data_IF_685642953282
#
_entry.id   IF_685642953282
#
_cell.length_a   1.000
_cell.length_b   1.000
_cell.length_c   1.000
_cell.angle_alpha   90.00
_cell.angle_beta   90.00
_cell.angle_gamma   90.00
#
_symmetry.space_group_name_H-M   'P 1'
#
loop_
_entity.id
_entity.type
_entity.pdbx_description
1 polymer ?
#
# COMPACT_ATOMS: atom_id res chain seq x y z
N UNK A 1 -22.65 -58.79 1.15
CA UNK A 1 -21.36 -59.35 0.62
C UNK A 1 -20.79 -58.50 1.06
N UNK A 2 -19.45 -58.67 2.16
CA UNK A 2 -18.69 -58.10 2.66
C UNK A 2 -18.06 -56.63 2.33
N UNK A 3 -17.32 -55.28 3.12
CA UNK A 3 -16.73 -54.92 3.91
C UNK A 3 -15.84 -54.38 2.78
N UNK A 4 -15.58 -53.14 3.33
CA UNK A 4 -14.57 -52.00 3.99
C UNK A 4 -15.25 -50.50 4.09
N UNK A 5 -15.50 -49.85 5.08
CA UNK A 5 -14.84 -49.31 6.76
C UNK A 5 -13.73 -48.68 6.26
N UNK A 6 -13.74 -46.81 6.39
CA UNK A 6 -12.64 -45.99 6.38
C UNK A 6 -13.57 -45.10 7.01
N UNK A 7 -12.93 -44.32 7.93
CA UNK A 7 -13.07 -43.47 9.09
C UNK A 7 -13.39 -42.12 8.49
N UNK A 8 -14.39 -41.20 8.75
CA UNK A 8 -14.25 -39.80 8.67
C UNK A 8 -13.60 -38.96 9.81
N UNK A 9 -12.17 -38.96 9.19
CA UNK A 9 -11.57 -37.78 10.16
C UNK A 9 -12.34 -36.75 9.88
N UNK A 10 -13.12 -36.48 11.02
CA UNK A 10 -13.53 -34.92 11.01
C UNK A 10 -11.85 -34.00 11.74
N UNK A 11 -11.99 -33.81 11.04
CA UNK A 11 -10.34 -32.47 11.36
C UNK A 11 -11.39 -31.37 11.59
N UNK A 12 -11.13 -31.48 12.87
CA UNK A 12 -11.78 -30.04 13.71
C UNK A 12 -10.73 -29.30 13.17
N UNK A 13 -10.37 -28.37 12.63
CA UNK A 13 -9.79 -26.65 12.07
C UNK A 13 -9.98 -26.37 13.30
N UNK A 14 -9.24 -26.49 14.06
CA UNK A 14 -9.34 -24.86 15.29
C UNK A 14 -8.65 -24.14 15.01
N UNK A 15 -8.96 -23.36 13.53
CA UNK A 15 -7.87 -22.37 12.93
C UNK A 15 -8.17 -21.51 14.43
N UNK A 16 -7.54 -21.33 14.83
CA UNK A 16 -6.87 -19.81 15.89
C UNK A 16 -6.28 -18.99 15.07
N UNK A 17 -7.31 -18.19 14.16
CA UNK A 17 -6.78 -17.17 13.13
C UNK A 17 -6.41 -16.18 14.57
N UNK A 18 -4.95 -16.10 14.79
CA UNK A 18 -4.54 -15.30 15.86
C UNK A 18 -3.61 -14.20 14.27
N UNK A 19 -4.74 -13.35 13.78
CA UNK A 19 -4.36 -12.20 12.86
C UNK A 19 -2.84 -11.46 13.34
N UNK A 20 -1.86 -11.48 12.66
CA UNK A 20 -0.75 -10.81 12.96
C UNK A 20 -0.57 -9.67 11.41
N UNK A 21 -0.36 -8.49 10.85
CA UNK A 21 -0.07 -8.40 10.06
C UNK A 21 1.10 -8.73 9.26
N UNK A 22 1.25 -8.74 8.20
CA UNK A 22 1.86 -10.10 7.70
C UNK A 22 2.02 -10.17 5.57
N UNK A 23 3.45 -10.62 5.32
CA UNK A 23 3.72 -10.96 3.85
C UNK A 23 2.44 -11.88 3.65
N UNK A 24 1.39 -11.83 3.05
CA UNK A 24 0.03 -12.74 3.05
C UNK A 24 0.26 -13.27 1.78
N UNK A 25 -0.56 -14.29 1.41
CA UNK A 25 -1.11 -15.08 0.42
C UNK A 25 -2.15 -14.07 -0.43
N UNK A 26 -2.91 -13.68 0.20
CA UNK A 26 -4.21 -13.30 0.14
C UNK A 26 -4.67 -12.05 0.52
N UNK A 27 -4.89 -11.08 0.06
CA UNK A 27 -5.22 -9.86 0.35
C UNK A 27 -6.85 -10.51 1.15
N UNK A 28 -7.81 -10.90 0.30
CA UNK A 28 -9.17 -10.62 0.34
C UNK A 28 -9.27 -11.80 1.56
N UNK A 29 -8.15 -12.34 2.05
CA UNK A 29 -8.53 -13.25 3.05
C UNK A 29 -8.00 -12.65 4.30
N UNK A 30 -6.61 -11.52 4.55
CA UNK A 30 -6.08 -11.31 5.06
C UNK A 30 -6.58 -9.66 5.85
N UNK A 31 -6.34 -8.64 4.63
CA UNK A 31 -6.68 -7.34 4.65
C UNK A 31 -7.45 -6.45 4.14
N UNK A 32 -8.61 -7.38 3.87
CA UNK A 32 -9.95 -7.06 2.50
C UNK A 32 -10.71 -5.63 2.80
N UNK A 33 -10.11 -5.32 4.33
CA UNK A 33 -11.36 -4.24 4.22
C UNK A 33 -10.53 -2.87 3.77
N UNK A 34 -9.81 -3.10 3.34
CA UNK A 34 -8.99 -1.45 2.53
C UNK A 34 -9.13 -1.78 1.46
N UNK A 35 -9.96 -2.46 0.75
CA UNK A 35 -10.49 -2.98 -0.49
C UNK A 35 -11.92 -2.16 -0.73
N UNK A 36 -12.35 -1.94 -1.72
CA UNK A 36 -13.45 -1.56 -2.09
C UNK A 36 -14.71 -3.15 -2.48
N UNK A 37 -15.68 -3.01 -1.99
CA UNK A 37 -16.52 -4.31 -2.12
C UNK A 37 -18.01 -4.23 -2.67
N UNK A 38 -17.90 -3.82 -3.86
CA UNK A 38 -19.14 -3.37 -4.36
C UNK A 38 -19.77 -4.79 -4.92
N UNK A 39 -21.23 -4.54 -4.66
CA UNK A 39 -22.24 -5.73 -4.48
C UNK A 39 -22.06 -6.68 -3.20
N UNK A 40 -20.71 -6.17 -2.36
CA UNK A 40 -20.93 -7.26 -1.14
C UNK A 40 -19.43 -8.19 -1.72
N UNK A 41 -19.07 -7.92 -2.72
CA UNK A 41 -17.58 -8.49 -3.43
C UNK A 41 -16.21 -7.62 -3.01
N UNK A 42 -15.21 -8.53 -2.60
CA UNK A 42 -13.94 -7.68 -2.32
C UNK A 42 -13.45 -7.54 -3.52
N UNK A 43 -12.76 -6.26 -3.92
CA UNK A 43 -12.32 -6.10 -5.66
C UNK A 43 -11.11 -5.16 -4.98
N UNK A 44 -10.02 -6.11 -4.47
CA UNK A 44 -8.49 -5.38 -5.03
C UNK A 44 -8.48 -5.27 -6.32
N UNK A 45 -7.29 -4.35 -6.57
CA UNK A 45 -6.57 -3.92 -7.63
C UNK A 45 -5.62 -5.53 -8.16
N UNK A 46 -5.34 -5.42 -9.28
CA UNK A 46 -4.63 -6.80 -9.95
C UNK A 46 -3.45 -6.85 -9.49
N UNK A 47 -3.29 -8.29 -8.76
CA UNK A 47 -2.12 -8.40 -8.32
C UNK A 47 -1.45 -9.62 -9.50
N UNK A 48 -0.19 -8.76 -9.60
CA UNK A 48 0.75 -9.23 -10.79
C UNK A 48 1.20 -10.84 -10.30
N UNK A 49 1.70 -11.68 -11.04
CA UNK A 49 2.12 -12.45 -11.11
C UNK A 49 3.47 -12.91 -10.96
N UNK A 50 3.97 -13.36 -10.09
CA UNK A 50 5.35 -13.78 -9.85
C UNK A 50 6.19 -13.54 -8.19
N UNK A 51 7.35 -14.09 -8.07
CA UNK A 51 7.54 -14.66 -6.88
C UNK A 51 8.40 -12.90 -6.29
N UNK A 52 8.58 -11.88 -7.35
CA UNK A 52 8.66 -10.32 -6.49
C UNK A 52 7.59 -9.54 -6.12
N UNK A 53 6.51 -10.22 -6.41
CA UNK A 53 5.05 -8.86 -5.52
C UNK A 53 5.25 -9.75 -4.32
N UNK A 54 4.74 -9.04 -3.33
CA UNK A 54 4.67 -9.54 -1.91
C UNK A 54 3.50 -8.75 -1.80
N UNK A 55 2.36 -8.83 -1.07
CA UNK A 55 1.07 -8.64 -0.68
C UNK A 55 1.61 -8.32 0.75
N UNK A 56 1.54 -7.24 1.17
CA UNK A 56 1.50 -7.05 2.73
C UNK A 56 0.37 -6.59 3.59
N UNK A 57 0.03 -6.95 4.53
CA UNK A 57 -0.59 -6.26 5.51
C UNK A 57 -0.14 -5.47 6.35
N UNK A 58 -0.07 -4.48 6.61
CA UNK A 58 1.07 -3.40 7.55
C UNK A 58 0.27 -3.23 9.20
N UNK A 59 1.01 -3.35 9.62
CA UNK A 59 0.90 -3.13 11.22
C UNK A 59 1.82 -2.72 12.01
N UNK A 60 2.04 -2.11 13.07
CA UNK A 60 2.76 -1.91 14.40
C UNK A 60 2.73 -3.35 15.19
N UNK A 61 4.42 -3.37 15.76
CA UNK A 61 4.53 -4.10 16.77
C UNK A 61 3.14 -4.87 18.01
N UNK A 62 2.89 -3.42 18.41
CA UNK A 62 1.97 -3.31 19.48
C UNK A 62 0.31 -3.50 19.52
N UNK A 63 -0.01 -4.08 17.70
CA UNK A 63 -1.31 -3.68 17.48
C UNK A 63 -1.90 -5.11 16.77
N UNK A 64 -2.81 -5.37 17.03
CA UNK A 64 -3.66 -6.98 16.26
C UNK A 64 -4.80 -6.33 15.12
N UNK A 65 -4.55 -5.14 14.55
CA UNK A 65 -5.05 -4.90 13.66
C UNK A 65 -4.25 -3.99 12.87
N UNK A 66 -4.81 -4.04 10.93
CA UNK A 66 -3.95 -3.49 10.19
C UNK A 66 -4.18 -2.38 9.95
N UNK A 67 -3.17 -1.74 9.24
CA UNK A 67 -3.61 0.07 9.58
C UNK A 67 -4.06 0.55 7.38
N UNK A 68 -2.73 -0.55 6.47
CA UNK A 68 -3.21 -0.79 5.38
C UNK A 68 -2.54 -1.86 4.62
N UNK A 69 -2.68 -1.81 3.66
CA UNK A 69 -2.37 -2.68 2.63
C UNK A 69 -1.73 -2.03 1.41
N UNK A 70 -0.25 -2.82 1.49
CA UNK A 70 0.75 -2.84 -0.03
C UNK A 70 1.18 -3.91 -0.70
N UNK A 71 0.33 -3.47 -2.12
CA UNK A 71 1.64 -4.42 -2.49
C UNK A 71 3.16 -4.20 -3.72
N UNK A 72 4.34 -5.29 -2.94
CA UNK A 72 5.47 -4.62 -3.36
C UNK A 72 6.25 -5.11 -4.57
N UNK A 73 7.10 -4.30 -4.77
CA UNK A 73 7.95 -5.44 -6.08
C UNK A 73 9.42 -4.98 -5.36
N UNK A 74 10.02 -6.49 -4.79
CA UNK A 74 11.01 -6.41 -4.16
C UNK A 74 12.32 -6.60 -5.25
N UNK A 75 11.74 -6.62 -6.62
CA UNK A 75 12.97 -6.58 -7.08
C UNK A 75 12.93 -5.16 -7.93
N UNK A 76 11.82 -4.42 -7.85
CA UNK A 76 12.47 -2.70 -8.25
C UNK A 76 12.28 -1.94 -6.66
N UNK A 77 12.11 -2.65 -5.52
CA UNK A 77 12.10 -1.81 -4.26
C UNK A 77 10.90 -0.96 -3.94
N UNK A 78 10.26 -0.79 -4.77
CA UNK A 78 8.99 0.03 -4.62
C UNK A 78 7.79 -0.38 -4.36
N UNK A 79 6.54 0.21 -4.14
CA UNK A 79 5.41 -0.03 -3.68
C UNK A 79 4.69 -0.48 -5.20
N UNK A 80 4.14 -1.24 -5.69
CA UNK A 80 3.10 -1.25 -6.83
C UNK A 80 1.76 -0.38 -6.42
N UNK A 81 1.21 -0.68 -5.42
CA UNK A 81 -0.01 0.64 -4.78
C UNK A 81 0.29 0.45 -3.48
N UNK A 82 -0.32 0.94 -2.36
CA UNK A 82 -0.84 1.12 -1.60
C UNK A 82 -2.37 1.16 -1.30
N UNK A 83 -3.32 0.58 -0.66
CA UNK A 83 -4.81 0.52 -0.55
C UNK A 83 -4.76 0.86 1.00
N UNK A 84 -6.13 1.81 1.48
CA UNK A 84 -6.52 2.11 2.27
C UNK A 84 -7.84 2.28 2.39
N UNK A 85 -8.93 2.05 3.98
CA UNK A 85 -10.38 2.65 3.76
C UNK A 85 -10.15 4.50 4.78
N UNK A 86 -10.76 5.03 3.91
CA UNK A 86 -10.70 6.66 3.80
C UNK A 86 -11.88 6.82 4.93
N UNK A 87 -11.47 7.27 6.24
CA UNK A 87 -12.76 7.18 7.53
C UNK A 87 -12.67 8.95 8.08
N UNK A 88 -11.97 9.85 7.26
CA UNK A 88 -11.87 11.14 7.08
C UNK A 88 -10.19 11.14 7.81
N UNK A 89 -10.08 12.89 8.09
CA UNK A 89 -8.67 13.17 8.40
C UNK A 89 -8.18 13.42 9.64
N UNK A 90 -7.19 13.25 10.54
CA UNK A 90 -7.11 14.38 11.87
C UNK A 90 -5.77 14.66 11.77
N UNK A 91 -5.49 16.05 12.33
CA UNK A 91 -4.13 16.20 11.94
C UNK A 91 -2.97 15.74 13.03
N UNK A 92 -1.98 14.98 12.54
CA UNK A 92 -1.16 14.33 13.12
C UNK A 92 0.40 14.88 12.92
N UNK A 93 1.01 14.44 13.48
CA UNK A 93 2.51 14.70 13.86
C UNK A 93 3.28 13.58 12.94
N UNK A 94 4.11 14.01 12.03
CA UNK A 94 5.26 13.43 11.06
C UNK A 94 5.66 12.67 11.45
N UNK A 95 6.65 10.93 11.95
CA UNK A 95 7.45 10.23 12.28
C UNK A 95 9.34 11.33 11.16
N UNK A 96 10.01 10.74 11.98
CA UNK A 96 11.73 11.20 11.35
C UNK A 96 11.68 9.77 11.24
N UNK A 97 11.44 8.48 11.77
CA UNK A 97 12.26 7.41 11.65
C UNK A 97 11.16 6.62 10.71
N UNK A 98 12.17 6.08 9.84
CA UNK A 98 10.85 5.01 8.72
C UNK A 98 11.40 3.60 9.51
N UNK A 99 10.41 2.70 9.32
CA UNK A 99 10.24 1.64 9.15
C UNK A 99 10.21 0.43 7.98
N UNK A 100 10.51 -0.20 7.99
CA UNK A 100 10.74 -1.46 6.88
C UNK A 100 9.83 -2.84 7.26
N UNK A 101 9.58 -3.83 6.28
CA UNK A 101 9.30 -4.77 7.12
C UNK A 101 10.03 -5.90 7.28
N UNK A 102 10.78 -6.61 8.43
CA UNK A 102 11.46 -7.55 8.53
C UNK A 102 10.95 -8.75 7.99
N UNK A 103 10.41 -9.36 7.53
CA UNK A 103 10.20 -10.78 7.08
C UNK A 103 10.22 -10.63 5.32
N UNK A 104 10.46 -9.53 4.97
CA UNK A 104 11.11 -9.45 3.61
C UNK A 104 12.48 -9.68 3.24
N UNK A 105 13.12 -9.40 4.16
CA UNK A 105 14.60 -10.00 4.05
C UNK A 105 15.08 -11.08 5.03
N UNK A 106 14.17 -11.55 5.92
CA UNK A 106 14.18 -12.53 7.07
C UNK A 106 13.48 -12.95 7.29
N UNK A 107 12.98 -13.93 6.65
CA UNK A 107 11.31 -15.12 6.79
C UNK A 107 11.34 -15.68 8.18
N UNK A 108 12.38 -15.33 9.69
CA UNK A 108 12.47 -15.77 10.55
C UNK A 108 11.51 -14.72 11.45
N UNK A 109 11.84 -13.89 11.19
CA UNK A 109 10.95 -12.25 11.58
C UNK A 109 9.63 -12.24 11.99
N UNK A 110 9.42 -11.67 12.88
CA UNK A 110 7.98 -11.54 12.94
C UNK A 110 7.45 -10.31 11.75
N UNK A 111 5.95 -10.44 11.97
CA UNK A 111 5.73 -9.64 10.89
C UNK A 111 4.99 -8.55 10.59
N UNK A 112 5.39 -7.82 12.14
CA UNK A 112 4.96 -6.07 12.45
C UNK A 112 6.26 -4.90 11.43
N UNK A 113 5.57 -4.26 11.21
CA UNK A 113 7.32 -3.06 10.95
C UNK A 113 7.66 -3.05 11.94
N UNK A 114 9.27 -2.49 11.67
CA UNK A 114 10.17 -2.81 12.55
C UNK A 114 11.67 -1.74 12.00
N UNK A 115 11.96 -0.95 13.00
CA UNK A 115 13.84 -0.45 12.40
C UNK A 115 14.47 -1.40 11.73
N UNK A 116 15.28 -1.10 10.93
CA UNK A 116 16.09 -1.65 9.92
C UNK A 116 17.09 -2.50 11.19
N UNK A 117 17.33 -1.46 11.86
CA UNK A 117 18.34 -2.79 13.35
C UNK A 117 18.02 -3.88 13.36
N UNK A 118 16.53 -4.48 13.59
CA UNK A 118 16.01 -5.45 13.97
C UNK A 118 16.48 -7.12 12.92
N UNK A 119 17.10 -6.76 11.47
CA UNK A 119 17.43 -7.18 10.53
C UNK A 119 19.02 -7.69 10.42
N UNK A 120 19.94 -8.73 10.57
CA UNK A 120 21.44 -8.37 10.45
C UNK A 120 21.78 -7.47 9.07
N UNK A 121 22.75 -6.70 8.83
CA UNK A 121 23.43 -6.53 7.69
C UNK A 121 23.42 -6.87 6.56
N UNK A 122 23.78 -8.53 7.22
CA UNK A 122 24.04 -9.54 5.72
C UNK A 122 22.75 -9.36 5.09
N UNK A 123 21.41 -9.42 5.33
CA UNK A 123 20.15 -9.79 4.89
C UNK A 123 19.35 -8.49 4.61
N UNK A 124 19.51 -7.71 5.52
CA UNK A 124 18.70 -6.44 5.13
C UNK A 124 19.22 -5.95 4.08
N UNK A 125 18.29 -5.08 3.27
CA UNK A 125 17.65 -4.70 1.67
C UNK A 125 17.76 -5.64 0.89
N UNK A 126 18.00 -6.67 0.67
CA UNK A 126 17.73 -7.98 -0.28
C UNK A 126 16.02 -7.67 -1.02
N UNK A 127 15.53 -7.41 -0.33
CA UNK A 127 14.36 -7.78 -0.89
C UNK A 127 13.16 -6.20 -0.67
N UNK A 128 14.05 -5.18 -0.32
CA UNK A 128 13.14 -3.85 -0.20
C UNK A 128 14.47 -3.09 -0.45
N UNK A 129 13.84 -1.64 -0.51
CA UNK A 129 14.77 -0.33 -0.09
C UNK A 129 15.13 -0.21 1.56
N UNK A 130 16.24 0.53 1.66
CA UNK A 130 16.80 1.21 2.67
C UNK A 130 16.72 2.58 2.65
N UNK A 131 16.62 3.40 4.38
CA UNK A 131 16.99 4.59 4.44
C UNK A 131 18.02 5.05 3.69
N UNK A 132 18.91 5.02 3.65
CA UNK A 132 20.33 5.05 2.99
C UNK A 132 20.19 4.86 1.14
N UNK A 133 19.16 4.17 0.74
CA UNK A 133 18.94 4.12 -0.49
C UNK A 133 18.26 5.46 -0.86
N UNK A 134 17.29 6.27 -0.42
CA UNK A 134 17.12 7.24 -0.43
C UNK A 134 18.31 8.77 0.55
N UNK A 135 19.33 8.08 1.21
CA UNK A 135 20.02 9.45 1.30
C UNK A 135 20.63 10.16 0.28
N UNK A 136 20.66 11.41 0.59
CA UNK A 136 21.39 12.10 -0.67
C UNK A 136 21.37 11.68 -1.79
N UNK A 137 19.97 10.60 -2.71
CA UNK A 137 19.24 10.46 -4.01
C UNK A 137 18.99 11.42 -4.63
N UNK A 138 18.50 12.55 -4.49
CA UNK A 138 17.70 13.88 -4.70
C UNK A 138 16.40 13.56 -5.02
N UNK A 139 15.72 12.20 -4.26
CA UNK A 139 14.27 12.26 -4.49
C UNK A 139 14.36 12.02 -2.93
N UNK A 140 12.60 12.34 -2.75
CA UNK A 140 11.70 12.24 -1.73
C UNK A 140 11.27 10.68 -1.33
N UNK A 141 11.43 10.27 0.09
CA UNK A 141 10.26 9.08 0.06
C UNK A 141 9.06 9.37 -0.05
N UNK A 142 7.88 9.85 -1.40
CA UNK A 142 7.00 9.89 -1.78
C UNK A 142 6.31 8.96 -1.07
N UNK A 143 4.84 9.14 -0.33
CA UNK A 143 4.19 8.17 0.34
C UNK A 143 3.42 7.56 -0.88
N UNK A 144 2.64 6.77 -0.42
CA UNK A 144 1.69 6.41 -1.79
C UNK A 144 0.11 6.25 -0.21
N UNK A 145 0.37 5.79 0.76
CA UNK A 145 -0.89 6.24 1.59
C UNK A 145 -0.38 7.66 2.69
N UNK A 146 -0.53 8.63 1.86
CA UNK A 146 -0.12 10.08 2.85
C UNK A 146 -0.60 10.23 4.09
N UNK A 147 0.15 10.71 5.29
CA UNK A 147 0.18 11.00 6.48
C UNK A 147 -0.83 11.95 6.76
N UNK A 148 -1.50 12.70 5.65
CA UNK A 148 -2.60 13.84 5.50
C UNK A 148 -3.96 13.03 5.53
N UNK A 149 -3.96 11.97 5.20
CA UNK A 149 -5.32 10.86 5.03
C UNK A 149 -5.46 10.05 5.86
N UNK A 150 -4.50 9.88 7.03
CA UNK A 150 -4.78 9.34 8.12
C UNK A 150 -5.60 10.01 9.27
N UNK A 151 -6.41 9.13 10.11
CA UNK A 151 -7.18 9.99 10.86
C UNK A 151 -6.85 9.69 12.79
N UNK A 152 -5.61 8.65 12.93
CA UNK A 152 -4.97 8.74 13.89
C UNK A 152 -3.24 8.92 14.02
N UNK A 153 -2.63 9.08 15.59
CA UNK A 153 -1.27 9.30 15.23
C UNK A 153 -0.71 7.62 15.16
N UNK A 154 -1.68 6.67 15.64
CA UNK A 154 -1.25 4.97 14.88
C UNK A 154 -0.61 4.97 13.48
N UNK A 155 -2.17 5.15 13.20
CA UNK A 155 -2.18 5.01 11.28
C UNK A 155 -1.28 5.90 10.99
N UNK A 156 -0.93 7.19 10.98
CA UNK A 156 0.09 8.11 10.56
C UNK A 156 1.15 7.66 10.42
N UNK A 157 1.79 6.94 11.97
CA UNK A 157 2.67 6.23 11.95
C UNK A 157 3.01 4.91 11.10
N UNK A 158 1.95 4.16 11.22
CA UNK A 158 2.19 3.08 10.14
C UNK A 158 3.18 3.60 8.57
N UNK A 159 2.22 4.76 8.38
CA UNK A 159 2.74 5.05 6.79
C UNK A 159 3.79 5.14 6.74
N UNK A 160 5.20 5.59 7.64
CA UNK A 160 6.62 5.95 7.66
C UNK A 160 6.90 4.08 7.25
N UNK A 161 6.68 3.43 6.23
CA UNK A 161 7.49 2.57 6.06
C UNK A 161 8.15 2.54 4.91
N UNK A 162 9.24 1.96 4.71
CA UNK A 162 9.61 2.18 3.02
C UNK A 162 9.16 1.23 1.93
N UNK A 163 8.40 0.20 2.65
CA UNK A 163 7.28 -0.61 1.28
C UNK A 163 5.95 0.42 1.66
N UNK A 164 5.58 1.42 1.57
CA UNK A 164 4.89 2.44 1.50
C UNK A 164 5.63 3.08 1.15
N UNK A 165 6.74 3.86 0.43
CA UNK A 165 7.13 4.82 -0.42
C UNK A 165 8.01 4.34 -1.70
N UNK A 166 8.05 5.05 -2.70
CA UNK A 166 8.94 5.02 -3.77
C UNK A 166 9.26 6.49 -4.09
N UNK A 167 10.49 6.83 -4.31
CA UNK A 167 11.27 8.09 -5.25
C UNK A 167 10.75 8.82 -5.77
N UNK A 168 10.66 10.09 -5.05
CA UNK A 168 9.57 10.71 -5.64
C UNK A 168 9.97 11.91 -6.16
N UNK A 169 10.27 13.09 -7.12
CA UNK A 169 10.97 14.14 -6.95
C UNK A 169 10.09 15.30 -6.13
N UNK A 170 11.34 15.93 -5.51
CA UNK A 170 11.10 16.58 -4.48
C UNK A 170 9.86 18.13 -4.91
N UNK A 171 9.91 18.17 -5.96
CA UNK A 171 9.47 19.67 -6.68
C UNK A 171 7.84 18.98 -7.13
N UNK A 172 7.56 17.81 -7.07
CA UNK A 172 6.08 16.97 -7.45
C UNK A 172 5.86 16.71 -6.21
N UNK A 173 6.96 16.09 -5.34
CA UNK A 173 6.11 15.57 -3.63
C UNK A 173 5.12 16.81 -3.03
N UNK A 174 6.14 17.62 -2.76
CA UNK A 174 5.81 18.93 -2.12
C UNK A 174 4.97 19.90 -2.86
N UNK A 175 4.79 19.58 -4.14
CA UNK A 175 3.83 21.00 -4.86
C UNK A 175 2.59 20.18 -5.71
N UNK A 176 1.99 19.85 -6.77
CA UNK A 176 1.19 19.00 -7.14
C UNK A 176 0.91 18.00 -6.63
N UNK A 177 1.94 17.05 -6.24
CA UNK A 177 0.99 15.73 -5.55
C UNK A 177 0.61 16.09 -4.24
N UNK A 178 1.42 17.25 -3.36
CA UNK A 178 0.48 17.21 -2.25
C UNK A 178 -0.77 18.18 -2.14
N UNK A 179 -0.97 19.02 -3.77
CA UNK A 179 -2.52 19.67 -3.75
C UNK A 179 -3.26 18.50 -3.95
N UNK A 180 -2.86 17.72 -5.11
CA UNK A 180 -3.43 16.72 -5.40
C UNK A 180 -4.04 15.77 -3.90
N UNK A 181 -3.63 15.29 -3.46
CA UNK A 181 -3.71 14.69 -2.15
C UNK A 181 -4.83 15.51 -1.10
N UNK A 182 -4.69 16.75 -0.87
CA UNK A 182 -5.19 17.79 -0.50
C UNK A 182 -6.62 17.71 -1.00
N UNK A 183 -6.90 18.10 -2.02
CA UNK A 183 -7.81 18.13 -3.34
C UNK A 183 -8.73 17.02 -3.03
N UNK A 184 -8.55 15.66 -2.86
CA UNK A 184 -8.96 14.33 -2.66
C UNK A 184 -9.68 14.31 -1.16
N UNK A 185 -8.73 15.09 -0.31
CA UNK A 185 -9.06 14.61 1.23
C UNK A 185 -10.82 15.60 1.08
N UNK A 186 -10.48 17.14 0.95
CA UNK A 186 -12.23 17.43 0.65
C UNK A 186 -13.13 17.03 -0.21
N UNK A 187 -12.49 16.27 -1.48
CA UNK A 187 -13.77 15.81 -2.25
C UNK A 187 -14.16 15.00 -1.12
N UNK A 188 -13.56 13.37 -1.14
CA UNK A 188 -13.94 12.75 0.18
C UNK A 188 -14.86 13.13 1.15
N UNK A 189 -14.56 14.20 1.87
CA UNK A 189 -15.06 14.76 3.19
C UNK A 189 -16.59 15.37 3.09
N UNK A 190 -16.64 15.92 1.55
CA UNK A 190 -17.76 16.97 1.02
C UNK A 190 -18.84 15.50 1.00
N UNK A 191 -18.44 14.59 0.07
CA UNK A 191 -18.95 13.72 -1.25
C UNK A 191 -19.34 12.15 -0.67
N UNK A 192 -18.09 11.59 0.08
CA UNK A 192 -18.16 10.29 0.64
C UNK A 192 -18.18 10.10 1.87
N UNK A 193 -18.11 10.96 2.89
CA UNK A 193 -18.47 10.59 4.48
C UNK A 193 -19.96 10.89 4.81
N UNK A 194 -20.44 10.49 5.89
CA UNK A 194 -19.88 9.39 6.76
C UNK A 194 -20.07 8.04 6.64
N UNK A 195 -20.13 7.50 4.94
CA UNK A 195 -20.40 6.14 4.68
C UNK A 195 -18.86 5.47 4.23
N UNK A 196 -18.43 5.40 3.03
CA UNK A 196 -17.52 4.38 2.94
C UNK A 196 -16.35 4.94 1.31
N UNK A 197 -15.50 5.06 1.76
CA UNK A 197 -13.92 5.68 1.04
C UNK A 197 -12.81 4.61 0.60
N UNK A 198 -12.95 4.18 0.00
CA UNK A 198 -11.58 3.53 -0.19
C UNK A 198 -10.70 4.24 -1.21
N UNK A 199 -9.36 3.92 -0.91
CA UNK A 199 -8.35 4.62 -1.99
C UNK A 199 -7.47 4.03 -2.33
N UNK A 200 -6.73 4.13 -3.31
CA UNK A 200 -5.79 3.32 -4.10
C UNK A 200 -4.59 4.06 -4.43
N UNK A 201 -3.19 4.31 -4.06
CA UNK A 201 -2.34 5.20 -5.12
C UNK A 201 -1.09 4.16 -5.10
N UNK A 202 -0.15 3.90 -5.90
CA UNK A 202 0.52 3.68 -6.87
C UNK A 202 0.95 4.29 -7.88
N UNK A 203 2.06 3.38 -8.40
CA UNK A 203 3.40 4.41 -9.03
C UNK A 203 3.78 3.10 -10.49
N UNK A 204 4.12 3.85 -11.66
CA UNK A 204 4.29 2.93 -12.84
C UNK A 204 6.02 3.15 -12.84
N UNK A 205 6.48 1.71 -12.67
CA UNK A 205 8.16 1.55 -12.42
C UNK A 205 8.88 1.60 -14.20
N UNK A 206 10.03 2.76 -14.01
CA UNK A 206 10.46 2.41 -15.34
C UNK A 206 11.04 1.57 -15.99
N UNK A 207 10.77 1.20 -17.04
CA UNK A 207 11.58 -0.04 -17.64
C UNK A 207 12.13 0.20 -18.95
N UNK A 208 12.19 1.21 -19.77
CA UNK A 208 12.92 1.53 -21.13
C UNK A 208 13.30 2.66 -21.34
N UNK A 209 14.95 3.20 -20.70
CA UNK A 209 15.70 2.45 -20.16
C UNK A 209 15.06 2.71 -18.40
N UNK A 210 14.96 1.43 -17.33
CA UNK A 210 14.86 1.74 -16.37
C UNK A 210 15.93 3.02 -15.58
N UNK A 211 15.34 3.44 -14.36
CA UNK A 211 15.72 4.57 -14.03
C UNK A 211 16.04 4.36 -12.54
N UNK A 212 17.29 4.36 -11.78
CA UNK A 212 16.96 4.02 -10.38
C UNK A 212 17.84 5.60 -9.42
N UNK A 213 17.33 5.10 -7.95
CA UNK A 213 18.38 6.18 -7.52
C UNK A 213 19.89 6.00 -7.54
N UNK A 214 20.58 7.05 -6.94
CA UNK A 214 21.66 6.77 -7.45
C UNK A 214 22.60 5.31 -6.73
N UNK A 215 22.03 4.96 -5.87
CA UNK A 215 22.53 3.65 -4.95
C UNK A 215 22.48 2.38 -6.49
N UNK A 216 21.73 2.58 -7.16
CA UNK A 216 21.95 1.74 -8.11
C UNK A 216 20.17 0.46 -8.08
N UNK A 217 19.76 0.98 -6.68
CA UNK A 217 19.18 -0.27 -6.12
C UNK A 217 17.19 -0.32 -5.74
N UNK A 218 16.95 1.41 -6.08
CA UNK A 218 15.81 1.52 -6.09
C UNK A 218 14.85 2.18 -7.17
N UNK A 219 14.06 1.69 -8.23
CA UNK A 219 13.79 1.79 -9.15
C UNK A 219 12.91 3.51 -8.50
N UNK A 220 13.14 4.12 -9.65
CA UNK A 220 12.75 5.60 -10.11
C UNK A 220 11.22 5.57 -10.74
N UNK A 221 10.11 5.45 -10.25
CA UNK A 221 8.77 5.21 -11.33
C UNK A 221 8.93 6.72 -11.97
N UNK A 222 8.08 6.41 -13.19
CA UNK A 222 7.82 7.73 -13.86
C UNK A 222 6.67 8.10 -13.65
N UNK A 223 5.33 7.48 -13.11
CA UNK A 223 4.38 7.97 -12.94
C UNK A 223 3.93 7.64 -11.54
N UNK A 224 2.83 8.58 -11.23
CA UNK A 224 2.41 8.30 -9.47
C UNK A 224 0.77 8.63 -10.44
N UNK A 225 -0.08 7.47 -9.42
CA UNK A 225 -1.58 7.41 -9.59
C UNK A 225 -2.42 7.37 -8.50
N UNK A 226 -3.61 7.90 -8.24
CA UNK A 226 -4.31 7.57 -7.19
C UNK A 226 -5.72 6.83 -8.01
N UNK A 227 -6.58 6.37 -7.41
CA UNK A 227 -8.04 5.95 -7.68
C UNK A 227 -8.30 6.01 -6.53
N UNK A 228 -10.13 5.84 -6.37
CA UNK A 228 -11.16 5.95 -5.55
C UNK A 228 -12.00 5.58 -5.64
N UNK A 229 -13.16 5.22 -5.05
CA UNK A 229 -14.29 4.76 -5.02
C UNK A 229 -14.87 4.79 -3.38
N UNK A 230 -16.14 5.29 -3.81
CA UNK A 230 -17.25 5.58 -2.64
C UNK A 230 -18.14 5.05 -2.87
N UNK A 231 -18.51 3.63 -1.60
CA UNK A 231 -19.88 3.13 -1.71
C UNK A 231 -21.12 3.84 -0.65
N UNK A 232 -22.50 3.29 -0.93
CA UNK A 232 -23.48 3.43 -0.42
C UNK A 232 -23.76 2.62 1.03
N UNK A 233 -24.52 2.85 1.66
CA UNK A 233 -24.85 1.92 2.94
C UNK A 233 -25.63 0.40 2.13
N UNK A 234 -25.71 0.58 0.61
CA UNK A 234 -26.19 -1.11 0.09
C UNK A 234 -25.04 -1.43 -1.18
N UNK A 235 -24.04 -1.30 -0.44
CA UNK A 235 -22.29 -1.24 -1.48
C UNK A 235 -22.33 -1.31 -2.58
N UNK A 236 -23.40 -0.13 -3.24
CA UNK A 236 -23.37 0.34 -4.26
C UNK A 236 -22.61 1.77 -4.76
N UNK A 237 -21.90 1.57 -5.75
CA UNK A 237 -21.02 2.72 -6.45
C UNK A 237 -21.79 4.16 -6.36
N UNK A 238 -21.18 5.27 -5.51
CA UNK A 238 -21.57 6.93 -5.79
C UNK A 238 -20.72 7.33 -6.16
N UNK A 239 -19.48 7.19 -6.23
CA UNK A 239 -18.47 8.23 -6.86
C UNK A 239 -17.22 6.83 -6.79
N UNK A 240 -16.57 7.37 -7.96
CA UNK A 240 -15.43 6.91 -8.44
C UNK A 240 -14.37 7.49 -9.46
N UNK A 241 -13.08 7.51 -9.28
CA UNK A 241 -12.51 8.34 -9.88
C UNK A 241 -10.57 8.30 -10.13
N UNK A 242 -9.93 8.92 -10.94
CA UNK A 242 -8.73 8.52 -10.52
C UNK A 242 -7.35 9.42 -10.61
N UNK A 243 -5.78 9.91 -11.03
CA UNK A 243 -5.79 11.02 -11.38
C UNK A 243 -4.21 9.90 -11.45
N UNK A 244 -3.74 10.80 -12.55
CA UNK A 244 -2.14 10.09 -13.15
C UNK A 244 -1.40 11.35 -13.60
N UNK A 245 -0.06 11.43 -12.73
CA UNK A 245 0.56 12.72 -13.40
C UNK A 245 2.01 12.07 -13.42
N UNK A 246 3.07 12.36 -14.21
CA UNK A 246 4.39 12.36 -14.36
C UNK A 246 5.18 12.14 -13.11
N UNK A 247 5.96 11.51 -12.68
CA UNK A 247 6.78 12.16 -11.26
C UNK A 247 7.91 12.90 -11.74
N UNK A 248 7.13 14.44 -11.80
CA UNK A 248 8.11 15.72 -12.75
C UNK A 248 7.07 16.91 -12.02
N UNK A 249 7.56 17.92 -12.35
CA UNK A 249 6.47 18.88 -12.17
C UNK A 249 5.55 19.18 -13.14
N UNK A 250 4.93 18.46 -14.26
CA UNK A 250 3.74 18.39 -15.15
C UNK A 250 2.16 18.48 -14.35
N UNK A 251 1.55 19.06 -14.72
CA UNK A 251 -0.06 18.56 -14.20
C UNK A 251 0.02 17.72 -14.82
N UNK A 252 -1.15 16.55 -13.73
CA UNK A 252 -1.24 15.51 -14.13
C UNK A 252 -3.05 15.39 -14.78
N UNK A 253 -3.45 14.29 -14.96
CA UNK A 253 -4.57 14.00 -15.51
C UNK A 253 -5.85 13.43 -14.65
N UNK A 254 -6.91 14.19 -14.38
CA UNK A 254 -7.87 13.45 -14.09
C UNK A 254 -9.05 12.90 -14.44
N UNK A 255 -9.67 11.77 -13.91
CA UNK A 255 -10.31 10.83 -14.08
C UNK A 255 -11.65 10.51 -13.95
N UNK A 256 -13.06 10.24 -14.23
CA UNK A 256 -14.02 10.58 -13.83
C UNK A 256 -14.81 9.04 -13.23
N UNK A 257 -13.72 8.45 -13.82
CA UNK A 257 -13.82 6.58 -13.38
C UNK A 257 -12.67 5.88 -13.12
N UNK A 258 -12.40 5.13 -12.05
CA UNK A 258 -11.80 3.96 -11.70
C UNK A 258 -11.27 3.02 -13.45
N UNK A 259 -12.61 3.17 -14.40
CA UNK A 259 -11.98 1.71 -15.54
C UNK A 259 -11.35 3.37 -16.89
N UNK A 260 -11.68 4.37 -16.53
CA UNK A 260 -10.88 5.38 -17.38
C UNK A 260 -9.23 5.49 -17.04
N UNK A 261 -9.07 5.30 -15.81
CA UNK A 261 -7.50 5.75 -15.41
C UNK A 261 -6.96 4.09 -15.84
N UNK A 262 -7.78 2.99 -15.26
CA UNK A 262 -7.04 1.53 -15.95
C UNK A 262 -6.84 1.59 -17.44
N UNK A 263 -7.49 1.96 -17.92
CA UNK A 263 -7.31 2.23 -19.47
C UNK A 263 -6.06 2.92 -20.08
N UNK A 264 -5.43 3.30 -19.18
CA UNK A 264 -4.09 4.22 -19.59
C UNK A 264 -3.31 4.09 -18.68
N UNK A 265 -3.31 3.17 -17.77
CA UNK A 265 -2.23 2.62 -17.10
C UNK A 265 -1.75 1.41 -17.31
#
# INVERSE_FOLDING_TARGET
MKLVGQAVLIILVNSVAVGLGEVVTNFSQSCSQFFSNPNKEVTPPDVFPGPQYRQICQKQANQNFYEFATLYDSVNRIPVFSAYEYVGHKPCTRKVVWYFEPQLDDQNKGPSMAPESTVSKAMRGNNQALGSDYGKSGYDKGHLYPVFHTNSQSCADSTFTLTNAAPQQPSFNRGEWKKMENDLVKFLNQNCLPIRAYVVTGVVPSTNPPVFVPSGRVNVPTHFWNAYCCLDNNFQPMFSGGYLSTNDKQKGQSFNTTSALEQVL
#
